data_IF_037436507302
#
_entry.id   IF_037436507302
#
_cell.length_a   1.000
_cell.length_b   1.000
_cell.length_c   1.000
_cell.angle_alpha   90.00
_cell.angle_beta   90.00
_cell.angle_gamma   90.00
#
_symmetry.space_group_name_H-M   'P 1'
#
loop_
_entity.id
_entity.type
_entity.pdbx_description
1 polymer ?
#
# COMPACT_ATOMS: atom_id res chain seq x y z
N UNK A 1 11.80 -0.02 14.81
CA UNK A 1 11.03 1.30 14.12
C UNK A 1 11.31 0.40 12.66
N UNK A 2 10.26 0.71 12.15
CA UNK A 2 10.01 0.32 10.66
C UNK A 2 10.84 1.29 10.19
N UNK A 3 11.75 1.17 9.13
CA UNK A 3 12.75 1.64 8.42
C UNK A 3 12.42 2.04 7.29
N UNK A 4 11.92 3.44 7.35
CA UNK A 4 10.67 3.86 6.06
C UNK A 4 11.73 4.94 5.13
N UNK A 5 11.88 4.92 3.66
CA UNK A 5 12.67 5.85 3.24
C UNK A 5 12.58 7.36 3.76
N UNK A 6 13.46 8.20 3.89
CA UNK A 6 13.65 9.73 4.29
C UNK A 6 12.44 9.88 3.05
N UNK A 7 12.51 10.18 1.78
CA UNK A 7 12.28 10.35 0.33
C UNK A 7 10.00 10.32 0.84
N UNK A 8 9.69 8.98 1.79
CA UNK A 8 8.02 9.11 1.83
C UNK A 8 7.58 9.67 3.45
N UNK A 9 9.04 10.46 4.06
CA UNK A 9 8.68 10.61 5.20
C UNK A 9 7.76 11.89 5.17
N UNK A 10 7.86 12.67 4.09
CA UNK A 10 6.50 13.78 4.50
C UNK A 10 5.49 12.96 3.98
N UNK A 11 4.67 11.95 3.60
CA UNK A 11 3.75 11.23 3.23
C UNK A 11 3.51 10.89 4.27
N UNK A 12 3.76 9.92 4.94
CA UNK A 12 3.67 8.96 6.07
C UNK A 12 3.56 9.71 7.32
N UNK A 13 4.61 11.12 7.97
CA UNK A 13 4.04 11.92 8.50
C UNK A 13 2.61 12.55 8.89
N UNK A 14 2.13 12.89 7.79
CA UNK A 14 0.98 13.11 7.73
C UNK A 14 -0.29 12.44 8.57
N UNK A 15 -1.59 12.91 8.90
CA UNK A 15 -2.87 12.76 9.61
C UNK A 15 -3.45 11.33 8.72
N UNK A 16 -3.29 11.45 7.89
CA UNK A 16 -3.74 10.50 6.60
C UNK A 16 -2.68 9.28 6.27
N UNK A 17 -1.40 9.43 6.37
CA UNK A 17 -0.36 8.86 5.71
C UNK A 17 -0.42 7.64 7.34
N UNK A 18 -0.49 8.02 8.64
CA UNK A 18 -0.57 7.82 9.71
C UNK A 18 -1.64 6.64 9.71
N UNK A 19 -2.78 6.94 9.36
CA UNK A 19 -4.33 5.87 9.64
C UNK A 19 -3.52 5.10 8.66
N UNK A 20 -2.83 5.22 6.75
CA UNK A 20 -3.30 4.12 6.46
C UNK A 20 -2.06 2.71 7.24
N UNK A 21 -0.91 3.59 7.25
CA UNK A 21 0.22 3.15 8.34
C UNK A 21 -0.11 1.79 9.93
N UNK A 22 -1.39 2.77 10.16
CA UNK A 22 -2.02 1.86 11.81
C UNK A 22 -3.07 1.04 10.57
N UNK A 23 -3.61 0.85 9.67
CA UNK A 23 -4.12 0.24 8.93
C UNK A 23 -3.24 -1.03 8.89
N UNK A 24 -2.38 -0.78 8.24
CA UNK A 24 -1.14 -1.94 7.46
C UNK A 24 -0.82 -2.62 8.28
N UNK A 25 -0.47 -2.32 9.89
CA UNK A 25 0.06 -2.81 10.75
C UNK A 25 -0.88 -3.65 11.52
N UNK A 26 -1.98 -3.65 11.29
CA UNK A 26 -3.36 -4.29 11.93
C UNK A 26 -3.37 -5.96 11.66
N UNK A 27 -3.24 -6.87 12.54
CA UNK A 27 -2.85 -8.33 12.15
C UNK A 27 -4.28 -8.48 10.89
N UNK A 28 -5.34 -8.26 11.26
CA UNK A 28 -6.09 -8.63 9.57
C UNK A 28 -5.11 -8.67 8.80
N UNK A 29 -4.87 -7.11 8.35
CA UNK A 29 -4.21 -7.07 7.19
C UNK A 29 -2.47 -7.33 7.04
N UNK A 30 -2.06 -7.57 7.99
CA UNK A 30 -0.65 -8.45 7.49
C UNK A 30 -1.31 -9.86 7.11
N UNK A 31 -2.11 -10.66 7.54
CA UNK A 31 -2.49 -12.07 7.50
C UNK A 31 -3.04 -12.02 5.99
N UNK A 32 -4.04 -10.92 5.49
CA UNK A 32 -4.04 -10.92 3.64
C UNK A 32 -2.70 -10.48 2.83
N UNK A 33 -1.81 -9.43 3.76
CA UNK A 33 -0.59 -9.88 2.56
C UNK A 33 0.16 -11.22 2.65
N UNK A 34 0.45 -11.55 3.77
CA UNK A 34 0.34 -12.91 3.76
C UNK A 34 0.05 -14.00 2.87
N UNK A 35 -1.26 -14.16 3.40
CA UNK A 35 -1.75 -15.06 2.06
C UNK A 35 -1.95 -14.75 0.38
N UNK A 36 -1.87 -13.27 0.21
CA UNK A 36 -1.77 -13.31 -1.40
C UNK A 36 -0.85 -13.31 -1.69
N UNK A 37 0.65 -13.53 -1.03
CA UNK A 37 2.01 -13.86 -1.10
C UNK A 37 1.94 -15.90 -1.10
N UNK A 38 1.28 -16.16 -0.28
CA UNK A 38 1.62 -17.81 -0.28
C UNK A 38 0.64 -18.03 -1.82
N UNK A 39 -0.32 -17.70 -1.97
CA UNK A 39 -1.29 -17.70 -3.44
C UNK A 39 -0.43 -17.31 -4.90
N UNK A 40 0.46 -16.96 -4.56
CA UNK A 40 1.46 -16.17 -5.63
C UNK A 40 0.99 -15.06 -6.22
N UNK A 41 0.05 -14.21 -5.70
CA UNK A 41 -0.62 -12.78 -5.92
C UNK A 41 0.37 -11.74 -5.15
N UNK A 42 0.25 -10.57 -5.98
CA UNK A 42 0.84 -9.65 -5.46
C UNK A 42 -0.22 -8.76 -4.17
N UNK A 43 0.73 -8.74 -3.21
CA UNK A 43 0.46 -8.80 -2.14
C UNK A 43 -0.52 -7.59 -1.48
N UNK A 44 -0.43 -6.58 -1.91
CA UNK A 44 -1.30 -5.08 -2.12
C UNK A 44 -2.77 -5.61 -2.62
N UNK A 45 -2.76 -6.50 -4.14
CA UNK A 45 -4.43 -7.02 -4.40
C UNK A 45 -4.92 -7.48 -3.45
N UNK A 46 -4.85 -8.03 -2.22
CA UNK A 46 -5.86 -8.80 -1.33
C UNK A 46 -6.04 -7.44 -0.59
N UNK A 47 -5.68 -5.98 -0.47
CA UNK A 47 -6.21 -4.72 0.63
C UNK A 47 -6.88 -4.28 -0.46
N UNK A 48 -6.73 -3.59 -1.29
CA UNK A 48 -7.89 -3.00 -1.99
C UNK A 48 -9.19 -2.97 -2.02
N UNK A 49 -10.11 -3.99 -1.72
CA UNK A 49 -11.35 -3.84 -0.88
C UNK A 49 -11.74 -3.29 0.13
N UNK A 50 -10.67 -3.93 1.37
CA UNK A 50 -10.74 -3.46 2.14
C UNK A 50 -10.16 -1.70 2.87
N UNK A 51 -9.40 -1.32 1.46
CA UNK A 51 -8.41 0.05 1.86
C UNK A 51 -9.60 0.73 1.40
N UNK A 52 -10.00 0.57 0.09
CA UNK A 52 -11.19 1.26 -0.38
C UNK A 52 -12.31 1.47 0.23
N UNK A 53 -13.22 0.23 1.22
CA UNK A 53 -14.06 0.43 1.65
C UNK A 53 -14.22 0.68 3.06
N UNK A 54 -12.77 1.33 3.85
CA UNK A 54 -12.71 2.07 5.04
C UNK A 54 -12.14 3.72 4.49
N UNK A 55 -11.50 3.98 3.25
CA UNK A 55 -10.70 4.97 3.46
C UNK A 55 -11.14 5.77 1.88
N UNK A 56 -12.19 5.09 1.26
CA UNK A 56 -12.54 5.71 -0.60
C UNK A 56 -12.70 6.97 -0.45
N UNK A 57 -13.15 7.70 0.78
CA UNK A 57 -13.78 8.95 0.02
C UNK A 57 -12.96 10.41 1.21
N UNK A 58 -11.94 9.47 1.62
CA UNK A 58 -10.67 10.61 1.82
C UNK A 58 -9.89 10.45 0.40
N UNK A 59 -9.60 8.75 0.02
CA UNK A 59 -8.89 8.76 -1.15
C UNK A 59 -8.95 9.46 -2.68
N UNK A 60 -10.64 9.08 -2.56
CA UNK A 60 -11.24 10.33 -3.83
C UNK A 60 -11.08 11.65 -3.23
N UNK A 61 -11.08 12.65 -2.69
CA UNK A 61 -10.59 13.68 -1.71
C UNK A 61 -9.67 14.12 -2.15
N UNK A 62 -8.43 13.17 -1.70
CA UNK A 62 -7.02 13.26 -2.17
C UNK A 62 -6.63 13.47 -3.83
N UNK A 63 -7.40 12.22 -4.15
CA UNK A 63 -7.53 12.47 -5.96
C UNK A 63 -7.62 13.73 -6.62
N UNK A 64 -8.75 14.00 -6.46
CA UNK A 64 -9.70 15.56 -6.89
C UNK A 64 -8.96 16.66 -6.63
N UNK A 65 -7.84 16.87 -5.53
CA UNK A 65 -6.91 17.49 -5.13
C UNK A 65 -5.43 17.44 -5.45
N UNK A 66 -5.03 16.37 -6.68
CA UNK A 66 -3.40 15.74 -6.50
C UNK A 66 -3.22 17.08 -6.95
N UNK A 67 -3.61 18.18 -7.78
CA UNK A 67 -2.94 19.48 -8.42
C UNK A 67 -2.32 20.53 -7.52
N UNK A 68 -2.80 20.62 -6.78
CA UNK A 68 -2.81 21.40 -5.46
C UNK A 68 -1.70 20.68 -4.63
N UNK A 69 -0.37 21.61 -5.14
CA UNK A 69 1.02 21.81 -4.32
C UNK A 69 0.60 21.46 -2.65
N UNK A 70 -0.18 22.49 -1.55
CA UNK A 70 -0.06 22.03 -0.40
C UNK A 70 -0.51 20.97 0.14
N UNK A 71 -1.49 20.05 -1.24
CA UNK A 71 -1.98 18.76 -0.68
C UNK A 71 -0.82 17.51 -0.97
N UNK A 72 -1.48 16.47 -0.44
CA UNK A 72 -0.77 15.03 -0.79
C UNK A 72 -1.09 14.40 -2.27
N UNK A 73 -0.19 14.74 -3.04
CA UNK A 73 0.18 13.91 -4.63
C UNK A 73 -0.83 12.70 -4.44
N UNK A 74 -1.79 12.15 -5.08
CA UNK A 74 -2.40 10.12 -5.29
C UNK A 74 -1.44 10.16 -5.46
N UNK A 75 -0.81 10.34 -6.88
CA UNK A 75 0.53 9.27 -7.55
C UNK A 75 1.99 8.95 -6.25
N UNK A 76 2.03 9.67 -5.49
CA UNK A 76 3.15 10.07 -4.08
C UNK A 76 2.29 8.76 -3.24
N UNK A 77 1.35 9.20 -2.35
CA UNK A 77 0.28 8.32 -2.00
C UNK A 77 1.08 6.87 -2.11
N UNK A 78 0.01 6.64 -3.07
CA UNK A 78 0.20 5.33 -3.84
C UNK A 78 1.68 4.98 -3.70
N UNK A 79 2.66 5.39 -3.94
CA UNK A 79 3.85 4.55 -4.31
C UNK A 79 4.63 4.52 -2.36
N UNK A 80 4.05 5.50 -1.51
CA UNK A 80 4.35 5.66 -0.28
C UNK A 80 3.60 4.35 0.30
N UNK A 81 2.15 4.08 -0.21
CA UNK A 81 1.19 2.78 0.29
C UNK A 81 2.82 1.74 -0.05
N UNK A 82 3.23 1.25 -1.15
CA UNK A 82 3.72 0.27 -1.92
C UNK A 82 5.18 0.20 -1.00
N UNK A 83 5.74 1.52 -0.80
CA UNK A 83 6.99 1.43 0.31
C UNK A 83 6.37 0.68 1.64
N UNK A 84 5.49 0.84 1.94
CA UNK A 84 5.20 0.76 3.93
C UNK A 84 4.82 -0.75 3.77
N UNK A 85 4.04 -1.25 2.39
CA UNK A 85 3.67 -3.06 2.46
C UNK A 85 5.34 -3.82 2.47
N UNK A 86 6.10 -3.00 1.39
CA UNK A 86 7.59 -3.88 1.52
C UNK A 86 8.23 -3.75 3.12
N UNK A 87 8.49 -2.41 3.57
CA UNK A 87 8.93 -2.76 4.50
C UNK A 87 8.36 -3.63 5.69
N UNK A 88 7.23 -3.71 5.59
CA UNK A 88 6.71 -4.58 6.27
C UNK A 88 6.53 -6.05 6.21
N UNK A 89 6.45 -6.51 4.74
CA UNK A 89 6.50 -7.71 4.38
C UNK A 89 8.10 -8.24 4.73
N UNK A 90 9.32 -7.56 4.82
CA UNK A 90 10.32 -7.55 4.86
C UNK A 90 10.80 -7.82 5.98
N UNK A 91 10.19 -7.26 7.08
CA UNK A 91 10.26 -7.49 8.25
C UNK A 91 9.34 -8.57 8.86
N UNK A 92 8.27 -8.79 8.12
CA UNK A 92 7.74 -10.32 8.42
C UNK A 92 8.51 -11.83 7.48
N UNK A 93 9.42 -11.19 7.00
CA UNK A 93 10.46 -12.61 6.77
C UNK A 93 10.39 -12.57 5.48
N UNK A 94 9.42 -11.69 4.48
CA UNK A 94 9.46 -11.95 2.79
C UNK A 94 10.48 -10.82 2.25
N UNK A 95 10.79 -11.50 1.19
CA UNK A 95 11.51 -11.24 0.18
C UNK A 95 10.83 -10.65 -1.35
N UNK A 96 11.01 -9.55 -1.97
CA UNK A 96 10.56 -9.21 -3.17
C UNK A 96 10.75 -10.19 -3.99
N UNK A 97 9.87 -10.91 -4.99
CA UNK A 97 9.88 -12.06 -6.51
C UNK A 97 10.04 -11.30 -7.44
N UNK A 98 9.07 -10.08 -7.43
CA UNK A 98 8.68 -9.86 -8.47
C UNK A 98 8.32 -8.07 -8.51
N UNK A 99 8.23 -7.27 -8.79
CA UNK A 99 8.26 -5.69 -8.80
C UNK A 99 7.21 -5.70 -10.47
N UNK A 100 5.70 -4.58 -10.11
CA UNK A 100 5.27 -3.96 -11.34
C UNK A 100 4.36 -5.23 -12.21
N UNK A 101 3.65 -6.34 -10.94
CA UNK A 101 2.94 -7.34 -10.97
C UNK A 101 1.56 -6.73 -11.35
N UNK A 102 0.91 -6.78 -12.75
CA UNK A 102 -0.33 -6.34 -12.98
C UNK A 102 -1.59 -7.28 -11.68
N UNK A 103 -2.31 -6.56 -11.19
CA UNK A 103 -3.52 -6.70 -10.69
C UNK A 103 -4.57 -6.55 -11.58
N UNK A 104 -5.29 -8.07 -11.18
CA UNK A 104 -6.14 -8.29 -12.66
C UNK A 104 -7.37 -7.39 -12.91
N UNK A 105 -7.64 -6.43 -13.85
CA UNK A 105 -8.20 -5.10 -13.98
C UNK A 105 -9.87 -6.10 -13.94
N UNK A 106 -10.42 -6.20 -13.18
CA UNK A 106 -11.95 -7.00 -13.43
C UNK A 106 -12.25 -6.23 -12.34
N UNK A 107 -11.81 -5.23 -11.64
CA UNK A 107 -12.28 -3.99 -10.46
C UNK A 107 -11.78 -2.51 -11.21
N UNK A 108 -12.43 -1.33 -11.09
CA UNK A 108 -11.62 -0.15 -11.45
C UNK A 108 -10.92 -0.41 -9.77
N UNK A 109 -9.94 -0.40 -10.07
CA UNK A 109 -8.17 -0.34 -8.47
C UNK A 109 -7.83 1.09 -8.48
N UNK A 110 -6.98 0.89 -7.38
CA UNK A 110 -6.81 2.30 -6.66
C UNK A 110 -5.24 1.73 -7.62
N UNK A 111 -4.70 -0.07 -7.35
CA UNK A 111 -3.31 -0.09 -7.80
C UNK A 111 -3.57 -0.60 -9.28
N UNK A 112 -2.56 -0.45 -10.76
CA UNK A 112 -2.61 -0.98 -11.77
C UNK A 112 -1.49 -2.33 -11.27
N UNK A 113 -0.91 -2.00 -10.38
CA UNK A 113 0.16 -3.02 -10.27
C UNK A 113 0.80 -3.32 -9.26
N UNK A 114 1.38 -4.12 -8.55
CA UNK A 114 2.01 -4.25 -6.94
C UNK A 114 3.11 -5.57 -6.67
N UNK A 115 3.95 -5.13 -6.29
CA UNK A 115 4.82 -6.04 -5.86
C UNK A 115 4.41 -7.64 -5.04
N UNK A 116 4.72 -8.50 -5.93
CA UNK A 116 4.74 -9.99 -5.24
C UNK A 116 6.22 -10.43 -4.84
N UNK A 117 5.70 -11.05 -3.44
CA UNK A 117 6.73 -11.33 -2.53
C UNK A 117 6.81 -12.90 -2.66
N UNK A 118 7.75 -13.56 -1.87
CA UNK A 118 7.80 -15.18 -1.40
C UNK A 118 8.95 -14.82 -0.25
N UNK A 119 8.44 -16.41 0.54
CA UNK A 119 9.13 -16.57 1.70
C UNK A 119 10.48 -16.59 1.32
N UNK A 120 11.46 -15.76 2.41
CA UNK A 120 13.05 -16.09 2.38
C UNK A 120 13.06 -17.32 2.97
#
# INVERSE_FOLDING_TARGET
MNNFSSQFQGVINTHFGQKILDFLNEEKTIVMLETATYLDRPALEALVPTLEARFGDELQGIKDNSNNPENIDFDRLKQTIGHMVRVIMEKHGYVIDQNGVEIPNTRQTLFLTATRYKKS
#
